data_IF_323869494602
#
_entry.id   IF_323869494602
#
_cell.length_a   1.000
_cell.length_b   1.000
_cell.length_c   1.000
_cell.angle_alpha   90.00
_cell.angle_beta   90.00
_cell.angle_gamma   90.00
#
_symmetry.space_group_name_H-M   'P 1'
#
loop_
_entity.id
_entity.type
_entity.pdbx_description
1 polymer ?
#
# COMPACT_ATOMS: atom_id res chain seq x y z
N UNK A 1 -8.26 -11.72 24.12
CA UNK A 1 -7.98 -10.58 22.68
C UNK A 1 -6.64 -10.71 22.39
N UNK A 2 -5.87 -11.76 22.20
CA UNK A 2 -4.44 -11.10 21.47
C UNK A 2 -3.96 -10.18 20.97
N UNK A 3 -3.03 -9.00 21.15
CA UNK A 3 -2.66 -8.11 20.12
C UNK A 3 -1.91 -8.51 19.35
N UNK A 4 -2.70 -8.68 18.04
CA UNK A 4 -1.87 -9.08 16.55
C UNK A 4 -1.05 -7.99 16.26
N UNK A 5 0.38 -8.21 15.99
CA UNK A 5 1.43 -6.99 15.83
C UNK A 5 1.29 -6.85 14.53
N UNK A 6 1.64 -5.14 14.17
CA UNK A 6 1.31 -5.08 13.20
C UNK A 6 2.32 -4.07 12.45
N UNK A 7 2.89 -3.89 11.33
CA UNK A 7 3.87 -3.10 11.11
C UNK A 7 3.55 -2.59 10.00
N UNK A 8 4.05 -1.12 9.93
CA UNK A 8 4.13 0.01 8.77
C UNK A 8 5.15 -0.31 7.67
N UNK A 9 4.73 -0.30 6.59
CA UNK A 9 6.28 0.11 5.49
C UNK A 9 5.65 0.91 4.59
N UNK A 10 6.74 2.12 4.15
CA UNK A 10 6.52 2.78 3.61
C UNK A 10 7.04 2.50 1.70
N UNK A 11 6.05 2.49 0.65
CA UNK A 11 6.24 2.07 -0.27
C UNK A 11 6.31 3.25 -1.42
N UNK A 12 7.42 2.76 -2.10
CA UNK A 12 7.38 4.33 -3.48
C UNK A 12 6.44 3.81 -4.71
N UNK A 13 5.71 4.58 -4.84
CA UNK A 13 4.84 4.02 -6.24
C UNK A 13 5.20 4.44 -7.56
N UNK A 14 6.74 5.11 -7.16
CA UNK A 14 7.51 5.47 -8.42
C UNK A 14 6.55 6.81 -9.56
N UNK A 15 5.78 7.18 -8.92
CA UNK A 15 4.92 8.30 -10.23
C UNK A 15 4.12 9.27 -9.08
N UNK A 16 3.74 10.29 -9.73
CA UNK A 16 2.87 11.37 -8.60
C UNK A 16 1.49 10.76 -9.01
N UNK A 17 1.00 10.29 -7.51
CA UNK A 17 -0.35 9.99 -7.74
C UNK A 17 -1.36 11.53 -6.94
N UNK A 18 -0.88 12.50 -7.47
CA UNK A 18 -1.71 14.01 -6.76
C UNK A 18 -3.50 13.86 -7.24
N UNK A 19 -4.39 14.07 -6.18
CA UNK A 19 -4.29 14.18 -4.54
C UNK A 19 -3.98 13.07 -3.83
N UNK A 20 -2.97 12.65 -3.13
CA UNK A 20 -1.94 11.62 -2.07
C UNK A 20 -3.47 10.56 -1.54
N UNK A 21 -4.74 11.18 -1.29
CA UNK A 21 -5.62 10.88 -0.65
C UNK A 21 -6.45 10.05 -1.20
N UNK A 22 -6.02 10.14 -3.06
CA UNK A 22 -6.82 9.31 -3.85
C UNK A 22 -6.36 8.47 -4.51
N UNK A 23 -4.81 8.22 -4.66
CA UNK A 23 -3.85 7.64 -4.70
C UNK A 23 -3.75 6.17 -3.65
N UNK A 24 -4.07 6.50 -2.20
CA UNK A 24 -4.20 5.78 -1.23
C UNK A 24 -5.36 5.40 -1.25
N UNK A 25 -6.62 5.83 -1.30
CA UNK A 25 -7.65 4.91 -2.12
C UNK A 25 -7.93 4.06 -2.81
N UNK A 26 -7.17 4.48 -3.99
CA UNK A 26 -6.82 3.58 -5.22
C UNK A 26 -5.66 2.18 -4.96
N UNK A 27 -4.94 2.56 -4.36
CA UNK A 27 -3.77 1.50 -3.52
C UNK A 27 -4.74 0.57 -2.59
N UNK A 28 -5.29 0.82 -2.11
CA UNK A 28 -6.14 0.25 -1.05
C UNK A 28 -6.68 -0.56 -1.55
N UNK A 29 -7.61 -0.51 -2.36
CA UNK A 29 -8.66 -1.29 -2.90
C UNK A 29 -7.62 -2.17 -3.68
N UNK A 30 -6.73 -2.07 -4.40
CA UNK A 30 -5.96 -3.62 -4.87
C UNK A 30 -5.13 -3.92 -3.65
N UNK A 31 -4.26 -3.81 -2.96
CA UNK A 31 -3.90 -4.35 -1.68
C UNK A 31 -4.64 -5.21 -0.71
N UNK A 32 -6.10 -4.94 -0.42
CA UNK A 32 -6.70 -5.43 0.01
C UNK A 32 -6.62 -7.02 -0.29
N UNK A 33 -6.00 -7.22 -1.04
CA UNK A 33 -6.78 -8.79 -1.89
C UNK A 33 -5.27 -9.80 -1.25
N UNK A 34 -4.43 -8.90 -0.35
CA UNK A 34 -3.55 -9.56 0.29
C UNK A 34 -4.11 -9.68 1.93
N UNK A 35 -4.16 -10.99 1.99
CA UNK A 35 -4.37 -11.42 3.52
C UNK A 35 -3.71 -10.75 4.71
N UNK A 36 -2.62 -10.60 4.44
CA UNK A 36 -1.70 -9.62 5.86
C UNK A 36 -1.63 -8.52 5.60
N UNK A 37 -2.21 -7.61 4.37
CA UNK A 37 -2.39 -6.00 4.70
C UNK A 37 -3.58 -5.67 5.57
N UNK A 38 -3.48 -4.69 6.53
CA UNK A 38 -4.73 -4.11 7.21
C UNK A 38 -5.21 -2.52 6.95
N UNK A 39 -4.18 -2.14 6.66
CA UNK A 39 -4.97 -0.60 5.60
C UNK A 39 -3.86 -0.01 4.87
N UNK A 40 -3.91 0.80 4.02
CA UNK A 40 -3.33 1.42 3.44
C UNK A 40 -3.09 3.16 3.49
N UNK A 41 -2.59 3.81 4.15
CA UNK A 41 -2.38 5.63 4.18
C UNK A 41 -1.77 6.28 3.33
N UNK A 42 -2.07 7.34 2.94
CA UNK A 42 -0.69 8.34 2.25
C UNK A 42 0.13 8.61 3.06
N UNK A 43 1.47 8.95 2.12
CA UNK A 43 2.33 8.63 2.60
C UNK A 43 2.85 10.30 2.50
N UNK A 44 3.85 10.96 3.26
CA UNK A 44 4.45 11.98 3.39
C UNK A 44 4.83 13.09 2.12
N UNK A 45 4.80 12.17 1.05
CA UNK A 45 5.11 12.30 -0.54
C UNK A 45 4.19 11.79 -1.21
N UNK A 46 3.55 12.78 -2.64
CA UNK A 46 2.30 12.35 -3.85
C UNK A 46 3.07 11.08 -4.15
N UNK A 47 3.90 10.29 -4.36
CA UNK A 47 4.65 9.19 -4.83
C UNK A 47 4.67 7.98 -3.53
N UNK A 48 4.48 8.24 -2.64
CA UNK A 48 4.48 7.50 -1.41
C UNK A 48 3.09 7.00 -0.36
N UNK A 49 2.75 5.82 -0.39
CA UNK A 49 2.04 4.74 0.41
C UNK A 49 2.56 4.31 1.61
N UNK A 50 1.79 4.80 2.79
CA UNK A 50 1.71 3.37 4.00
C UNK A 50 1.55 2.22 3.98
N UNK A 51 1.81 1.00 3.81
CA UNK A 51 1.24 -0.06 3.95
C UNK A 51 1.45 -0.92 5.09
N UNK A 52 0.13 -0.48 5.88
CA UNK A 52 0.04 -1.32 7.20
C UNK A 52 -0.51 -2.63 6.93
N UNK A 53 0.65 -3.80 7.89
CA UNK A 53 0.14 -5.21 7.34
C UNK A 53 1.01 -6.02 8.59
N UNK A 54 0.11 -7.17 9.08
CA UNK A 54 0.36 -8.17 9.89
C UNK A 54 0.87 -9.45 8.85
N UNK A 55 2.06 -9.10 9.15
CA UNK A 55 3.30 -10.52 8.58
C UNK A 55 4.56 -10.09 8.09
N UNK A 56 4.95 -10.59 7.28
CA UNK A 56 6.37 -10.43 6.78
C UNK A 56 5.80 -9.21 5.35
N UNK A 57 6.86 -7.98 5.24
CA UNK A 57 6.64 -6.98 4.06
C UNK A 57 6.45 -7.77 2.53
N UNK A 58 5.54 -7.15 1.78
CA UNK A 58 5.74 -7.91 0.67
C UNK A 58 5.85 -6.86 -0.27
N UNK A 59 6.75 -5.89 -0.24
CA UNK A 59 6.79 -4.75 -1.19
C UNK A 59 6.76 -5.21 -2.74
N UNK A 60 7.59 -5.69 -3.55
CA UNK A 60 7.44 -6.49 -4.35
C UNK A 60 6.38 -6.79 -5.09
N UNK A 61 5.55 -7.56 -4.16
CA UNK A 61 4.36 -8.52 -4.78
C UNK A 61 3.27 -7.33 -4.54
N UNK A 62 2.96 -6.60 -3.81
CA UNK A 62 2.53 -5.21 -3.69
C UNK A 62 2.54 -4.28 -4.96
N UNK A 63 4.02 -3.94 -5.64
CA UNK A 63 3.92 -3.40 -6.34
C UNK A 63 3.69 -4.48 -7.39
N UNK A 64 3.66 -5.54 -7.99
CA UNK A 64 3.42 -6.20 -9.52
C UNK A 64 1.92 -6.38 -8.93
N UNK A 65 1.10 -6.32 -8.04
CA UNK A 65 -0.40 -5.97 -8.02
C UNK A 65 -0.65 -4.71 -8.43
N UNK A 66 -0.26 -4.01 -7.91
CA UNK A 66 -0.55 -2.14 -8.25
C UNK A 66 -0.51 -2.01 -9.80
N UNK A 67 1.08 -2.90 -10.65
CA UNK A 67 1.20 -2.66 -12.16
C UNK A 67 0.08 -3.61 -12.83
N UNK A 68 -0.36 -4.80 -12.22
CA UNK A 68 -1.12 -5.54 -13.28
C UNK A 68 -2.59 -4.75 -13.23
N UNK A 69 -3.12 -4.09 -12.10
CA UNK A 69 -4.39 -3.22 -11.88
C UNK A 69 -4.14 -1.80 -12.74
N UNK A 70 -3.32 -1.59 -13.07
CA UNK A 70 -2.99 -0.10 -13.83
C UNK A 70 -2.81 1.36 -12.68
N UNK A 71 -2.71 0.36 -11.40
CA UNK A 71 -2.55 2.04 -10.55
C UNK A 71 -1.32 2.61 -10.40
N UNK A 72 -0.26 1.80 -11.11
CA UNK A 72 1.11 2.24 -10.84
C UNK A 72 1.71 2.02 -12.48
N UNK A 73 2.56 2.36 -13.22
CA UNK A 73 3.38 2.24 -14.42
C UNK A 73 4.35 0.53 -14.59
#
# INVERSE_FOLDING_TARGET
MSASVVWATELSLGWDLTPASMAASAVRSELYLFTGVVDVLPGARPDRVVVVHSGPAKPEAWRSELREAGIIP
#
